data_IF_690011323507
#
_entry.id   IF_690011323507
#
_cell.length_a   1.000
_cell.length_b   1.000
_cell.length_c   1.000
_cell.angle_alpha   90.00
_cell.angle_beta   90.00
_cell.angle_gamma   90.00
#
_symmetry.space_group_name_H-M   'P 1'
#
loop_
_entity.id
_entity.type
_entity.pdbx_description
1 polymer ?
#
# COMPACT_ATOMS: atom_id res chain seq x y z
N UNK A 1 49.92 28.39 -19.80
CA UNK A 1 49.05 27.72 -19.47
C UNK A 1 48.93 26.56 -18.84
N UNK A 2 49.15 26.13 -17.53
CA UNK A 2 49.18 24.80 -16.38
C UNK A 2 47.69 24.67 -16.60
N UNK A 3 47.05 23.44 -17.22
CA UNK A 3 45.82 23.37 -16.85
C UNK A 3 46.15 22.34 -15.24
N UNK A 4 45.77 22.99 -14.67
CA UNK A 4 46.12 22.68 -13.09
C UNK A 4 44.59 21.41 -12.63
N UNK A 5 44.92 20.32 -12.87
CA UNK A 5 44.24 19.28 -12.71
C UNK A 5 43.64 19.01 -11.40
N UNK A 6 42.76 19.78 -10.96
CA UNK A 6 42.10 19.68 -9.33
C UNK A 6 41.90 18.35 -9.84
N UNK A 7 42.03 17.31 -8.37
CA UNK A 7 41.66 16.01 -8.08
C UNK A 7 39.72 16.12 -7.70
N UNK A 8 39.95 17.14 -7.11
CA UNK A 8 38.46 17.28 -6.43
C UNK A 8 37.36 18.00 -7.61
N UNK A 9 37.65 18.39 -8.51
CA UNK A 9 36.59 18.85 -9.64
C UNK A 9 36.11 17.22 -10.46
N UNK A 10 37.41 16.31 -10.59
CA UNK A 10 37.03 14.79 -11.19
C UNK A 10 36.64 14.07 -10.26
N UNK A 11 36.59 14.52 -9.03
CA UNK A 11 35.68 13.48 -7.73
C UNK A 11 34.27 13.91 -7.92
N UNK A 12 33.99 15.36 -7.86
CA UNK A 12 32.49 15.41 -8.14
C UNK A 12 31.89 15.12 -9.34
N UNK A 13 32.29 15.09 -10.36
CA UNK A 13 31.74 14.81 -11.99
C UNK A 13 31.56 13.69 -11.93
N UNK A 14 32.73 12.62 -11.22
CA UNK A 14 32.18 11.12 -11.24
C UNK A 14 31.17 10.31 -10.10
N UNK A 15 30.67 11.43 -9.20
CA UNK A 15 29.80 11.26 -7.94
C UNK A 15 28.35 11.83 -9.08
N UNK A 16 28.67 12.83 -9.63
CA UNK A 16 27.61 13.51 -10.37
C UNK A 16 27.02 12.34 -11.63
N UNK A 17 28.11 11.45 -12.01
CA UNK A 17 27.62 10.56 -12.95
C UNK A 17 27.50 9.60 -12.56
N UNK A 18 27.80 8.82 -11.40
CA UNK A 18 27.35 7.67 -10.28
C UNK A 18 25.93 8.03 -10.09
N UNK A 19 25.62 9.16 -9.45
CA UNK A 19 23.92 9.57 -9.35
C UNK A 19 22.82 9.18 -10.20
N UNK A 20 23.49 9.76 -11.22
CA UNK A 20 22.70 9.85 -12.33
C UNK A 20 22.27 8.44 -12.96
N UNK A 21 23.15 7.20 -12.56
CA UNK A 21 22.70 5.91 -13.24
C UNK A 21 22.00 4.80 -12.24
N UNK A 22 21.54 5.61 -11.03
CA UNK A 22 21.13 4.88 -10.13
C UNK A 22 19.53 5.18 -10.38
N UNK A 23 18.95 3.81 -10.61
CA UNK A 23 17.26 3.99 -10.65
C UNK A 23 16.33 4.74 -9.13
N UNK A 24 16.00 5.55 -9.99
CA UNK A 24 15.18 6.70 -9.22
C UNK A 24 14.09 5.68 -8.78
N UNK A 25 14.50 5.10 -7.29
CA UNK A 25 12.92 4.50 -6.43
C UNK A 25 11.97 5.92 -6.39
N UNK A 26 10.79 5.77 -7.48
CA UNK A 26 9.46 5.97 -6.57
C UNK A 26 8.75 5.86 -5.67
N UNK A 27 9.17 6.15 -4.24
CA UNK A 27 8.27 5.77 -3.28
C UNK A 27 6.96 6.07 -3.40
N UNK A 28 6.10 5.03 -3.16
CA UNK A 28 4.61 4.86 -3.50
C UNK A 28 3.98 5.78 -2.47
N UNK A 29 3.09 6.72 -2.61
CA UNK A 29 2.84 8.27 -2.38
C UNK A 29 1.83 7.24 -1.32
N UNK A 30 2.71 7.36 -0.15
CA UNK A 30 1.80 7.12 1.58
C UNK A 30 1.02 7.53 2.13
N UNK A 31 0.46 9.20 0.86
CA UNK A 31 -0.45 9.72 1.84
C UNK A 31 -2.28 9.67 1.09
N UNK A 32 -2.08 8.22 0.11
CA UNK A 32 -3.15 8.08 -0.71
C UNK A 32 -3.34 6.37 -0.20
N UNK A 33 -4.37 6.23 0.56
CA UNK A 33 -4.74 4.97 0.64
C UNK A 33 -5.04 4.03 -0.29
N UNK A 34 -4.74 2.55 -0.42
CA UNK A 34 -5.51 1.74 -1.67
C UNK A 34 -6.63 1.08 -0.88
N UNK A 35 -7.38 1.63 -1.87
CA UNK A 35 -8.96 0.88 -1.68
C UNK A 35 -9.24 -0.83 -2.49
N UNK A 36 -9.40 -1.12 -1.77
CA UNK A 36 -10.07 -2.65 -2.30
C UNK A 36 -11.74 -2.55 -1.53
N UNK A 37 -11.90 -2.85 -2.65
CA UNK A 37 -13.73 -3.15 -2.31
C UNK A 37 -14.28 -4.33 -2.82
N UNK A 38 -14.92 -5.46 -1.76
CA UNK A 38 -14.77 -6.57 -1.63
C UNK A 38 -16.56 -6.53 -2.06
N UNK A 39 -17.25 -6.99 -3.10
CA UNK A 39 -18.59 -7.35 -2.97
C UNK A 39 -18.70 -8.54 -3.48
N UNK A 40 -20.12 -9.32 -1.93
CA UNK A 40 -20.56 -10.51 -2.31
C UNK A 40 -21.86 -10.63 -2.76
N UNK A 41 -22.54 -11.38 -3.97
CA UNK A 41 -23.48 -11.45 -4.54
C UNK A 41 -24.53 -12.32 -3.42
N UNK A 42 -25.62 -12.15 -3.34
CA UNK A 42 -26.76 -12.96 -2.33
C UNK A 42 -26.24 -13.15 -0.89
N UNK A 43 -25.60 -13.15 -0.63
CA UNK A 43 -25.06 -12.75 0.88
C UNK A 43 -26.06 -12.33 1.91
N UNK A 44 -26.60 -13.12 2.56
CA UNK A 44 -27.18 -12.57 3.96
C UNK A 44 -26.65 -12.24 5.03
N UNK A 45 -27.45 -11.60 6.15
CA UNK A 45 -26.61 -11.11 7.05
C UNK A 45 -26.54 -12.24 8.14
N UNK A 46 -27.14 -13.53 8.25
CA UNK A 46 -26.81 -14.84 9.24
C UNK A 46 -25.81 -15.26 8.55
N UNK A 47 -24.99 -14.92 6.86
CA UNK A 47 -24.22 -15.92 6.47
C UNK A 47 -22.78 -16.16 7.20
N UNK A 48 -22.38 -14.67 7.73
CA UNK A 48 -21.18 -14.65 7.75
C UNK A 48 -21.26 -14.85 9.61
N UNK A 49 -19.89 -15.38 9.93
CA UNK A 49 -19.25 -15.88 11.54
C UNK A 49 -19.90 -14.42 12.40
N UNK A 50 -19.21 -13.46 12.34
CA UNK A 50 -19.36 -12.40 12.89
C UNK A 50 -20.57 -11.43 13.59
N UNK A 51 -21.67 -12.29 12.31
CA UNK A 51 -22.93 -11.98 12.95
C UNK A 51 -23.77 -12.80 13.34
N UNK A 52 -23.22 -13.48 13.88
CA UNK A 52 -23.63 -15.42 14.17
C UNK A 52 -23.91 -15.87 13.10
N UNK A 53 -23.74 -16.27 12.05
CA UNK A 53 -23.86 -17.11 10.96
C UNK A 53 -23.40 -18.46 11.60
N UNK A 54 -23.83 -19.06 10.96
CA UNK A 54 -23.28 -21.13 10.64
C UNK A 54 -21.94 -21.37 10.11
N UNK A 55 -21.39 -20.27 9.32
CA UNK A 55 -20.33 -20.88 8.40
C UNK A 55 -19.68 -20.12 8.69
N UNK A 56 -18.62 -21.10 8.72
CA UNK A 56 -17.02 -20.42 9.31
C UNK A 56 -15.90 -19.22 8.49
N UNK A 57 -16.08 -18.21 8.71
CA UNK A 57 -15.79 -17.36 8.11
C UNK A 57 -14.54 -16.15 8.54
N UNK A 58 -13.28 -17.02 8.79
CA UNK A 58 -12.41 -16.42 9.63
C UNK A 58 -11.44 -15.58 9.30
N UNK A 59 -11.35 -15.30 7.17
CA UNK A 59 -10.67 -13.99 7.76
C UNK A 59 -11.67 -13.11 7.34
N UNK A 60 -13.07 -13.18 7.22
CA UNK A 60 -13.93 -11.96 7.70
C UNK A 60 -13.97 -11.54 9.08
N UNK A 61 -13.94 -12.54 9.59
CA UNK A 61 -14.13 -12.61 11.09
C UNK A 61 -13.03 -12.04 11.52
N UNK A 62 -11.59 -11.76 11.38
CA UNK A 62 -10.61 -11.11 11.90
C UNK A 62 -10.46 -9.62 11.29
N UNK A 63 -11.25 -9.46 10.16
CA UNK A 63 -11.78 -7.74 9.04
C UNK A 63 -12.19 -7.16 10.18
N UNK A 64 -13.57 -7.68 10.68
CA UNK A 64 -14.55 -7.48 11.70
C UNK A 64 -14.00 -7.18 12.91
N UNK A 65 -13.08 -8.00 13.31
CA UNK A 65 -12.16 -7.79 15.00
C UNK A 65 -11.35 -6.53 14.87
N UNK A 66 -10.67 -6.47 13.60
CA UNK A 66 -9.73 -5.82 13.50
C UNK A 66 -10.22 -4.10 12.71
N UNK A 67 -11.41 -4.11 12.54
CA UNK A 67 -12.31 -3.31 11.81
C UNK A 67 -13.36 -2.50 11.97
N UNK A 68 -13.56 -1.77 11.17
CA UNK A 68 -15.60 -1.25 11.39
C UNK A 68 -16.22 -2.16 11.21
N UNK A 69 -17.21 -2.48 12.07
CA UNK A 69 -18.50 -3.33 11.71
C UNK A 69 -19.59 -2.59 11.43
N UNK A 70 -20.88 -2.34 10.51
CA UNK A 70 -21.90 -1.86 10.53
C UNK A 70 -23.34 -3.48 10.85
N UNK A 71 -23.90 -3.22 11.82
CA UNK A 71 -24.73 -3.87 12.09
C UNK A 71 -26.06 -3.82 11.26
N UNK A 72 -26.58 -2.67 11.94
CA UNK A 72 -27.59 -1.74 10.80
C UNK A 72 -26.75 -1.80 9.25
N UNK A 73 -27.55 -2.23 7.99
CA UNK A 73 -26.70 -1.95 6.76
C UNK A 73 -28.10 -3.05 6.23
N UNK A 74 -28.46 -1.81 5.12
CA UNK A 74 -30.38 -2.05 4.63
C UNK A 74 -29.51 -1.82 2.80
N UNK A 75 -30.02 -2.64 1.77
CA UNK A 75 -30.15 -2.45 0.80
C UNK A 75 -31.53 -1.43 0.32
N UNK A 76 -32.06 -0.38 -0.58
CA UNK A 76 -32.67 0.05 -0.85
C UNK A 76 -33.81 -0.73 -1.81
#
# INVERSE_FOLDING_TARGET
MRLVFSPFLFASLLIGLVSGLLPASAEPDRSRPNIVLIMVDDMGYSDIGCYGGEVQTPHLDRLAEGGLRFTPFYNT
#
